data_IF_523907392092
#
_entry.id   IF_523907392092
#
_cell.length_a   1.000
_cell.length_b   1.000
_cell.length_c   1.000
_cell.angle_alpha   90.00
_cell.angle_beta   90.00
_cell.angle_gamma   90.00
#
_symmetry.space_group_name_H-M   'P 1'
#
loop_
_entity.id
_entity.type
_entity.pdbx_description
1 polymer ?
#
# COMPACT_ATOMS: atom_id res chain seq x y z
N UNK A 1 0.94 -13.62 -42.75
CA UNK A 1 0.79 -14.84 -42.09
C UNK A 1 0.91 -14.19 -40.96
N UNK A 2 -0.26 -14.48 -39.90
CA UNK A 2 0.04 -13.83 -38.35
C UNK A 2 0.06 -14.83 -37.49
N UNK A 3 0.77 -14.94 -37.43
CA UNK A 3 1.31 -15.96 -36.02
C UNK A 3 0.37 -15.82 -34.20
N UNK A 4 -0.53 -17.22 -34.54
CA UNK A 4 -1.41 -16.73 -33.21
C UNK A 4 -0.62 -16.67 -31.63
N UNK A 5 -0.88 -15.69 -30.58
CA UNK A 5 -0.06 -15.61 -29.80
C UNK A 5 -0.54 -16.76 -28.80
N UNK A 6 0.57 -17.44 -28.71
CA UNK A 6 0.49 -18.30 -27.37
C UNK A 6 0.43 -17.86 -25.70
N UNK A 7 -0.63 -17.80 -24.89
CA UNK A 7 -0.62 -17.00 -23.57
C UNK A 7 -0.53 -18.38 -22.91
N UNK A 8 0.42 -18.69 -22.02
CA UNK A 8 0.55 -19.87 -20.75
C UNK A 8 -0.84 -19.77 -20.24
N UNK A 9 -1.10 -20.99 -19.70
CA UNK A 9 -2.36 -21.30 -18.91
C UNK A 9 -1.79 -20.95 -17.99
N UNK A 10 -2.95 -20.26 -17.29
CA UNK A 10 -3.21 -19.55 -16.25
C UNK A 10 -3.82 -20.28 -14.94
N UNK A 11 -3.53 -21.07 -13.60
CA UNK A 11 -4.33 -21.45 -12.77
C UNK A 11 -5.41 -20.69 -12.48
N UNK A 12 -6.73 -20.95 -11.79
CA UNK A 12 -7.62 -20.29 -11.45
C UNK A 12 -7.46 -19.37 -9.95
N UNK A 13 -6.28 -19.96 -8.99
CA UNK A 13 -5.96 -19.47 -8.12
C UNK A 13 -5.08 -19.17 -7.93
N UNK A 14 -3.66 -18.89 -9.24
CA UNK A 14 -3.19 -17.95 -9.46
C UNK A 14 -4.07 -16.41 -10.25
N UNK A 15 -5.19 -16.62 -10.82
CA UNK A 15 -5.77 -15.47 -11.47
C UNK A 15 -6.81 -14.81 -10.13
N UNK A 16 -7.26 -15.52 -9.35
CA UNK A 16 -7.50 -15.01 -7.73
C UNK A 16 -6.74 -14.27 -7.56
N UNK A 17 -5.53 -14.67 -6.85
CA UNK A 17 -4.49 -14.32 -6.13
C UNK A 17 -3.94 -12.83 -6.72
N UNK A 18 -3.99 -12.88 -7.83
CA UNK A 18 -3.07 -11.57 -9.24
C UNK A 18 -4.32 -10.55 -9.12
N UNK A 19 -6.04 -10.98 -9.11
CA UNK A 19 -6.32 -10.16 -9.01
C UNK A 19 -6.93 -9.43 -7.55
N UNK A 20 -6.83 -10.07 -6.26
CA UNK A 20 -6.57 -9.74 -4.95
C UNK A 20 -5.33 -9.21 -5.10
N UNK A 21 -3.95 -8.81 -5.13
CA UNK A 21 -2.86 -8.40 -5.30
C UNK A 21 -3.16 -7.05 -6.08
N UNK A 22 -3.72 -7.54 -7.38
CA UNK A 22 -3.68 -6.15 -8.38
C UNK A 22 -5.21 -4.93 -7.88
N UNK A 23 -5.92 -5.38 -7.27
CA UNK A 23 -7.22 -4.24 -6.80
C UNK A 23 -6.48 -4.35 -5.63
N UNK A 24 -5.13 -3.75 -4.97
CA UNK A 24 -4.92 -2.82 -3.92
C UNK A 24 -5.54 -3.28 -2.71
N UNK A 25 -5.78 -1.69 -2.16
CA UNK A 25 -5.87 -1.83 -0.74
C UNK A 25 -6.57 0.02 -0.98
N UNK A 26 -7.74 0.30 -0.45
CA UNK A 26 -8.49 1.25 -0.55
C UNK A 26 -9.09 1.48 1.16
N UNK A 27 -8.46 2.74 1.54
CA UNK A 27 -8.68 3.19 2.83
C UNK A 27 -9.31 4.27 2.64
N UNK A 28 -10.64 4.21 2.85
CA UNK A 28 -11.18 6.04 3.32
C UNK A 28 -11.08 6.64 4.92
N UNK A 29 -10.67 7.21 5.14
CA UNK A 29 -10.57 8.34 6.21
C UNK A 29 -10.90 9.82 6.43
N UNK A 30 -11.27 10.12 7.07
CA UNK A 30 -11.78 11.50 7.68
C UNK A 30 -10.69 12.45 8.55
N UNK A 31 -10.62 13.24 8.16
CA UNK A 31 -9.65 14.65 8.25
C UNK A 31 -10.60 16.04 8.68
N UNK A 32 -10.31 16.55 10.23
CA UNK A 32 -11.56 17.24 10.22
C UNK A 32 -12.94 17.10 9.44
N UNK A 33 -13.60 18.04 8.33
CA UNK A 33 -14.67 17.77 7.72
C UNK A 33 -14.74 17.55 6.72
N UNK A 34 -13.42 17.07 6.06
CA UNK A 34 -12.51 16.65 4.87
C UNK A 34 -12.58 15.04 4.92
N UNK A 35 -13.57 14.08 3.48
CA UNK A 35 -13.35 12.47 3.69
C UNK A 35 -12.35 12.39 2.67
N UNK A 36 -11.69 11.65 2.47
CA UNK A 36 -10.87 11.12 1.88
C UNK A 36 -10.28 9.54 1.77
N UNK A 37 -9.48 8.96 0.75
CA UNK A 37 -9.57 7.61 0.04
C UNK A 37 -7.82 7.48 0.11
N UNK A 38 -6.90 6.76 1.22
CA UNK A 38 -5.32 6.40 0.55
C UNK A 38 -5.81 4.95 -0.17
N UNK A 39 -4.89 5.43 -0.84
CA UNK A 39 -4.69 3.71 -2.10
C UNK A 39 -3.53 3.44 -1.93
N UNK A 40 -3.35 2.06 -1.58
CA UNK A 40 -2.09 1.45 -2.07
C UNK A 40 -2.42 0.32 -3.20
N UNK A 41 -1.59 0.67 -3.88
CA UNK A 41 -1.83 -0.71 -5.28
C UNK A 41 -0.01 -1.00 -6.00
N UNK A 42 -0.22 -1.76 -6.76
CA UNK A 42 1.35 -2.32 -7.00
C UNK A 42 1.57 -1.19 -8.18
N UNK A 43 2.47 -0.65 -8.33
CA UNK A 43 3.28 -0.06 -9.43
C UNK A 43 2.85 -0.42 -10.64
N UNK A 44 2.41 0.45 -11.93
CA UNK A 44 2.40 -0.22 -13.03
C UNK A 44 3.94 -0.29 -14.04
N UNK A 45 4.79 0.00 -13.46
CA UNK A 45 6.00 0.36 -13.97
C UNK A 45 5.92 1.47 -15.10
N UNK A 46 4.91 2.70 -14.68
CA UNK A 46 5.18 3.77 -15.32
C UNK A 46 6.33 4.74 -14.71
N UNK A 47 7.51 4.84 -15.63
CA UNK A 47 8.60 5.54 -15.43
C UNK A 47 8.05 7.33 -14.50
N UNK A 48 7.73 7.03 -13.15
CA UNK A 48 7.73 7.99 -11.92
C UNK A 48 8.88 9.17 -11.93
N UNK A 49 8.50 10.78 -12.46
CA UNK A 49 9.70 11.46 -11.75
C UNK A 49 10.10 11.25 -10.36
N UNK A 50 11.43 11.66 -10.49
CA UNK A 50 11.98 10.79 -8.81
C UNK A 50 10.96 11.57 -7.63
N UNK A 51 10.10 10.38 -7.34
CA UNK A 51 9.53 10.53 -6.29
C UNK A 51 10.18 10.60 -4.61
N UNK A 52 9.30 10.43 -3.51
CA UNK A 52 9.55 10.68 -2.37
C UNK A 52 9.32 8.62 -2.19
N UNK A 53 9.96 7.96 -1.78
CA UNK A 53 9.88 6.53 -1.32
C UNK A 53 10.54 6.32 -0.04
N UNK A 54 9.48 5.06 0.72
CA UNK A 54 9.83 4.87 1.74
C UNK A 54 10.38 3.05 1.88
N UNK A 55 11.45 2.93 2.32
CA UNK A 55 12.00 1.53 2.45
C UNK A 55 11.17 0.86 3.55
N UNK A 56 10.82 -0.43 2.98
CA UNK A 56 10.14 -1.23 3.76
C UNK A 56 10.25 -3.18 3.48
N UNK A 57 9.96 -3.82 3.89
CA UNK A 57 10.35 -4.99 3.46
C UNK A 57 10.06 -5.60 2.55
N UNK A 58 8.81 -5.60 1.83
CA UNK A 58 8.63 -5.79 0.44
C UNK A 58 9.37 -5.17 -0.46
N UNK A 59 10.22 -3.76 -0.26
CA UNK A 59 10.53 -2.98 -1.36
C UNK A 59 10.33 -1.87 -0.99
N UNK A 60 10.85 -1.12 -1.99
CA UNK A 60 10.10 0.65 -1.99
C UNK A 60 8.86 0.81 -2.36
N UNK A 61 8.19 1.61 -1.19
CA UNK A 61 6.54 2.17 -0.80
C UNK A 61 6.69 3.51 -1.51
N UNK A 62 6.46 3.50 -2.74
CA UNK A 62 6.63 5.08 -3.10
C UNK A 62 4.63 6.11 -3.41
N UNK A 63 5.68 6.93 -2.80
CA UNK A 63 4.19 7.76 -2.47
C UNK A 63 3.94 9.00 -3.44
N UNK A 64 2.88 8.99 -3.50
CA UNK A 64 2.21 10.04 -4.86
C UNK A 64 1.91 11.39 -4.57
N UNK A 65 1.99 11.72 -3.45
CA UNK A 65 2.09 13.27 -2.63
C UNK A 65 2.54 12.73 -1.31
N UNK A 66 4.05 13.60 -1.46
CA UNK A 66 4.55 12.78 0.05
C UNK A 66 4.13 13.88 1.06
N UNK A 67 4.12 14.94 1.05
CA UNK A 67 3.44 15.91 2.32
C UNK A 67 2.26 15.37 2.79
N UNK A 68 1.19 15.39 1.97
CA UNK A 68 -0.15 14.83 2.33
C UNK A 68 -0.12 12.98 3.04
N UNK A 69 0.80 12.50 2.16
CA UNK A 69 0.65 11.16 2.62
C UNK A 69 0.99 11.00 4.51
N UNK A 70 2.12 11.93 4.24
CA UNK A 70 2.69 11.84 5.49
C UNK A 70 2.29 12.93 6.50
N UNK A 71 1.32 13.78 6.31
CA UNK A 71 0.50 14.22 7.02
C UNK A 71 -0.47 13.19 7.60
N UNK A 72 -1.18 13.06 6.47
CA UNK A 72 -2.44 12.05 7.17
C UNK A 72 -1.74 10.86 7.99
N UNK A 73 -0.42 9.86 7.61
CA UNK A 73 0.20 9.45 8.53
C UNK A 73 0.44 9.75 10.14
N UNK A 74 0.80 10.89 9.89
CA UNK A 74 1.45 11.69 11.05
C UNK A 74 -0.25 12.27 12.49
N UNK A 75 -1.54 12.63 11.88
CA UNK A 75 -2.47 12.88 12.31
C UNK A 75 -3.02 12.06 12.76
N UNK A 76 -3.28 10.41 12.66
CA UNK A 76 -3.82 8.87 12.94
C UNK A 76 -3.29 9.04 14.48
N UNK A 77 -4.51 8.91 15.11
CA UNK A 77 -3.88 9.31 16.95
C UNK A 77 -3.64 7.84 17.17
N UNK A 78 -2.98 7.88 18.51
CA UNK A 78 -2.30 6.11 18.52
C UNK A 78 -3.31 5.10 18.85
N UNK A 79 -2.92 3.42 17.99
CA UNK A 79 -4.55 2.98 18.15
C UNK A 79 -5.05 2.07 19.25
N UNK A 80 -6.03 2.10 19.55
CA UNK A 80 -6.66 1.28 20.61
C UNK A 80 -5.71 0.56 21.46
N UNK A 81 -5.98 0.60 22.63
CA UNK A 81 -5.21 -0.29 23.85
C UNK A 81 -5.80 -1.83 23.70
N UNK A 82 -6.11 -2.36 23.16
CA UNK A 82 -6.57 -3.38 23.25
C UNK A 82 -5.26 -4.40 22.63
N UNK A 83 -4.62 -4.26 23.77
CA UNK A 83 -3.52 -5.36 23.58
C UNK A 83 -3.48 -7.28 23.06
N UNK A 84 -3.60 -7.44 22.17
CA UNK A 84 -3.67 -8.91 21.37
C UNK A 84 -2.24 -9.00 21.07
N UNK A 85 -1.27 -9.68 21.43
CA UNK A 85 -0.42 -10.31 21.96
C UNK A 85 0.46 -10.54 20.34
N UNK A 86 0.22 -10.57 19.01
CA UNK A 86 0.60 -10.99 17.78
C UNK A 86 0.99 -9.63 16.91
N UNK A 87 1.35 -8.71 17.96
CA UNK A 87 1.95 -7.22 17.04
C UNK A 87 3.35 -6.99 17.35
N UNK A 88 4.11 -8.18 17.63
CA UNK A 88 5.60 -7.93 17.31
C UNK A 88 6.44 -7.40 16.01
N UNK A 89 5.26 -6.82 15.47
CA UNK A 89 5.63 -5.90 14.11
C UNK A 89 5.46 -4.77 13.51
N UNK A 90 4.76 -4.31 14.95
CA UNK A 90 4.17 -2.57 15.25
C UNK A 90 5.31 -1.81 15.61
N UNK A 91 6.25 -1.56 14.57
CA UNK A 91 7.20 -0.61 14.65
C UNK A 91 8.24 0.38 15.86
N UNK A 92 8.81 -0.34 16.04
CA UNK A 92 10.39 0.52 17.34
C UNK A 92 10.83 1.52 16.84
N UNK A 93 10.65 2.17 15.73
CA UNK A 93 10.49 4.06 15.42
C UNK A 93 10.25 4.83 16.33
N UNK A 94 8.78 4.38 16.95
CA UNK A 94 8.44 5.52 17.60
C UNK A 94 8.00 5.48 19.15
N UNK A 95 8.62 4.36 19.80
CA UNK A 95 8.74 4.36 21.25
C UNK A 95 9.97 4.61 21.78
N UNK A 96 10.78 5.21 21.73
CA UNK A 96 11.90 6.16 22.82
C UNK A 96 10.99 7.15 23.59
N UNK A 97 10.58 7.21 25.10
CA UNK A 97 10.29 7.97 25.86
C UNK A 97 9.75 7.56 27.16
#
# INVERSE_FOLDING_TARGET
MSTPLRLRRQSAAEARTRGLIGHGLRLPFQLGDSAGELRIGLDAGEPRAAGTALRCAAGPLWLSEAEGVCGLLSDCPSLPADNDEDRLWYWPLFSHG
#
